data_IF_612672237128
#
_entry.id   IF_612672237128
#
_cell.length_a   1.000
_cell.length_b   1.000
_cell.length_c   1.000
_cell.angle_alpha   90.00
_cell.angle_beta   90.00
_cell.angle_gamma   90.00
#
_symmetry.space_group_name_H-M   'P 1'
#
loop_
_entity.id
_entity.type
_entity.pdbx_description
1 polymer ?
#
# COMPACT_ATOMS: atom_id res chain seq x y z
N UNK A 1 18.36 0.77 21.75
CA UNK A 1 17.74 0.89 20.65
C UNK A 1 18.82 0.96 19.27
N UNK A 2 18.17 0.66 18.52
CA UNK A 2 19.08 1.19 16.94
C UNK A 2 18.72 2.41 16.51
N UNK A 3 19.99 2.92 15.92
CA UNK A 3 20.17 4.74 16.08
C UNK A 3 19.48 5.44 14.46
N UNK A 4 18.50 4.53 14.23
CA UNK A 4 17.81 4.22 12.68
C UNK A 4 16.65 5.63 12.68
N UNK A 5 16.14 6.70 11.90
CA UNK A 5 14.54 6.83 11.73
C UNK A 5 13.61 6.28 11.26
N UNK A 6 14.24 4.95 10.68
CA UNK A 6 13.34 4.41 9.72
C UNK A 6 14.26 3.22 9.10
N UNK A 7 14.06 1.96 9.35
CA UNK A 7 14.69 0.78 8.62
C UNK A 7 13.57 0.07 7.56
N UNK A 8 14.09 -1.19 7.09
CA UNK A 8 13.57 -1.64 5.94
C UNK A 8 14.16 -3.28 5.77
N UNK A 9 13.53 -4.00 5.23
CA UNK A 9 13.68 -5.30 5.21
C UNK A 9 12.78 -5.92 3.80
N UNK A 10 13.98 -6.77 2.84
CA UNK A 10 13.03 -7.44 2.09
C UNK A 10 13.34 -8.73 2.34
N UNK A 11 12.71 -9.59 1.57
CA UNK A 11 12.79 -11.60 1.48
C UNK A 11 13.79 -11.57 0.15
N UNK A 12 13.65 -13.13 0.08
CA UNK A 12 15.11 -13.24 -0.97
C UNK A 12 15.38 -12.61 -2.28
N UNK A 13 13.85 -13.08 -2.88
CA UNK A 13 14.07 -12.16 -4.03
C UNK A 13 12.86 -10.48 -3.83
N UNK A 14 12.94 -10.03 -3.09
CA UNK A 14 12.98 -8.41 -2.94
C UNK A 14 11.40 -8.10 -3.42
N UNK A 15 10.08 -9.24 -3.69
CA UNK A 15 9.21 -8.60 -3.94
C UNK A 15 7.62 -8.26 -3.09
N UNK A 16 8.44 -8.46 -1.76
CA UNK A 16 7.94 -7.77 -0.52
C UNK A 16 8.62 -6.82 0.34
N UNK A 17 8.56 -6.37 1.27
CA UNK A 17 8.44 -5.23 2.27
C UNK A 17 8.51 -5.38 3.86
N UNK A 18 9.23 -5.43 4.47
CA UNK A 18 9.09 -4.64 5.87
C UNK A 18 9.71 -3.54 6.28
N UNK A 19 8.65 -2.62 6.94
CA UNK A 19 9.00 -1.21 7.38
C UNK A 19 8.82 -1.38 8.93
N UNK A 20 10.00 -0.54 9.20
CA UNK A 20 10.44 -0.72 10.96
C UNK A 20 10.85 0.64 11.32
N UNK A 21 9.81 0.90 12.31
CA UNK A 21 9.88 2.62 12.89
C UNK A 21 10.54 2.08 14.43
N UNK A 22 11.68 3.23 15.34
CA UNK A 22 11.21 3.27 16.39
C UNK A 22 10.66 3.45 17.61
N UNK A 23 9.40 3.18 17.39
CA UNK A 23 8.10 3.26 18.34
C UNK A 23 7.46 2.23 18.21
N UNK A 24 7.13 1.94 16.96
CA UNK A 24 6.47 0.88 16.60
C UNK A 24 7.14 -0.70 16.12
N UNK A 25 8.50 -0.52 15.72
CA UNK A 25 8.80 -1.67 15.34
C UNK A 25 8.18 -1.68 14.20
N UNK A 26 8.19 -3.35 13.58
CA UNK A 26 7.84 -3.93 12.39
C UNK A 26 6.44 -3.39 11.96
N UNK A 27 5.82 -2.31 11.46
CA UNK A 27 4.56 -2.01 11.10
C UNK A 27 4.16 -3.14 10.48
N UNK A 28 2.65 -3.14 10.74
CA UNK A 28 2.01 -3.85 10.49
C UNK A 28 1.77 -3.47 8.76
N UNK A 29 1.73 -4.97 7.85
CA UNK A 29 1.81 -4.67 6.58
C UNK A 29 0.14 -4.04 5.51
N UNK A 30 -0.67 -3.98 6.57
CA UNK A 30 -1.67 -3.67 5.89
C UNK A 30 -1.89 -2.18 6.47
N UNK A 31 -1.41 -1.76 7.47
CA UNK A 31 -1.31 -0.15 8.18
C UNK A 31 -0.57 0.48 7.01
N UNK A 32 0.70 -0.02 6.49
CA UNK A 32 1.50 0.73 5.76
C UNK A 32 1.25 0.63 4.26
N UNK A 33 0.40 -0.64 4.12
CA UNK A 33 -0.34 -0.24 2.81
C UNK A 33 -1.36 0.94 2.54
N UNK A 34 -1.83 1.12 3.85
CA UNK A 34 -3.19 2.16 3.74
C UNK A 34 -2.49 3.48 3.46
N UNK A 35 -1.39 3.75 4.52
CA UNK A 35 -0.27 4.98 4.45
C UNK A 35 -0.28 5.39 2.79
N UNK A 36 0.63 4.24 2.10
CA UNK A 36 0.80 3.92 1.01
C UNK A 36 0.24 4.38 -0.25
N UNK A 37 -1.29 3.99 0.13
CA UNK A 37 -1.69 4.86 -0.82
C UNK A 37 -2.82 5.87 -0.98
N UNK A 38 -2.97 6.42 0.35
CA UNK A 38 -3.08 7.91 0.70
C UNK A 38 -2.14 8.79 0.01
N UNK A 39 -0.55 8.52 0.71
CA UNK A 39 0.26 9.35 0.33
C UNK A 39 0.43 8.92 -1.50
N UNK A 40 0.09 7.79 -2.16
CA UNK A 40 0.27 8.50 -3.24
C UNK A 40 -0.57 9.01 -4.34
N UNK A 41 -1.54 9.02 -4.01
CA UNK A 41 -2.83 9.47 -4.80
C UNK A 41 -3.00 10.62 -4.00
N UNK A 42 -2.58 11.75 -2.90
CA UNK A 42 -2.38 13.09 -2.72
C UNK A 42 -1.15 13.61 -3.28
N UNK A 43 -0.06 13.38 -3.42
CA UNK A 43 1.17 13.42 -3.93
C UNK A 43 1.94 13.05 -5.11
N UNK A 44 0.66 12.28 -6.23
CA UNK A 44 0.99 12.34 -7.25
C UNK A 44 0.02 12.75 -8.56
N UNK A 45 0.30 14.63 -8.41
CA UNK A 45 -0.71 15.51 -9.48
C UNK A 45 -0.46 15.12 -10.85
N UNK A 46 0.25 14.32 -11.54
CA UNK A 46 0.42 13.90 -12.75
C UNK A 46 -0.53 12.63 -12.87
N UNK A 47 -0.86 11.58 -11.79
CA UNK A 47 -2.04 10.49 -12.20
C UNK A 47 -3.07 11.13 -12.46
N UNK A 48 -3.74 10.47 -13.85
CA UNK A 48 -4.91 11.16 -14.16
C UNK A 48 -5.95 10.62 -12.80
N UNK A 49 -7.06 11.19 -13.10
CA UNK A 49 -8.29 11.31 -12.07
C UNK A 49 -9.16 9.48 -12.21
N UNK A 50 -8.89 8.78 -13.21
CA UNK A 50 -9.38 7.18 -13.68
C UNK A 50 -8.18 6.61 -13.10
N UNK A 51 -7.34 6.77 -12.32
CA UNK A 51 -6.31 6.03 -11.51
C UNK A 51 -6.99 5.17 -10.28
N UNK A 52 -7.17 4.02 -10.61
CA UNK A 52 -8.03 3.25 -9.36
C UNK A 52 -6.92 2.60 -9.03
N UNK A 53 -7.55 1.99 -7.36
CA UNK A 53 -6.54 1.03 -6.51
C UNK A 53 -7.14 -0.21 -6.28
N UNK A 54 -6.42 -0.82 -6.47
CA UNK A 54 -5.93 -2.36 -6.40
C UNK A 54 -5.79 -2.91 -5.17
N UNK A 55 -6.83 -3.68 -4.70
CA UNK A 55 -7.32 -4.48 -3.54
C UNK A 55 -7.61 -5.96 -3.27
N UNK A 56 -6.86 -7.12 -2.67
CA UNK A 56 -7.41 -8.44 -2.25
C UNK A 56 -8.21 -8.36 -1.39
N UNK A 57 -9.21 -9.22 -1.67
CA UNK A 57 -10.43 -9.76 -0.64
C UNK A 57 -10.30 -9.50 0.38
N UNK A 58 -9.06 -9.91 1.09
CA UNK A 58 -8.19 -10.58 2.73
C UNK A 58 -7.94 -9.51 3.11
N UNK A 59 -7.85 -8.17 2.19
CA UNK A 59 -6.82 -6.97 2.80
C UNK A 59 -7.81 -6.06 3.43
N UNK A 60 -7.02 -5.36 4.67
CA UNK A 60 -8.07 -4.97 6.08
C UNK A 60 -9.33 -3.63 5.07
N UNK A 61 -9.53 -3.16 5.92
CA UNK A 61 -10.99 -2.48 5.14
C UNK A 61 -11.14 -1.37 5.92
N UNK A 62 -9.68 -0.99 6.28
CA UNK A 62 -9.14 0.49 6.29
C UNK A 62 -8.44 0.77 5.29
N UNK A 63 -7.95 0.18 4.23
CA UNK A 63 -7.87 0.36 2.70
C UNK A 63 -9.35 1.28 2.06
N UNK A 64 -10.46 0.55 2.24
CA UNK A 64 -11.67 0.62 1.85
C UNK A 64 -11.98 1.96 2.32
N UNK A 65 -11.66 2.53 3.39
CA UNK A 65 -12.09 3.59 4.22
C UNK A 65 -10.92 4.77 3.83
N UNK A 66 -9.70 4.93 3.30
CA UNK A 66 -8.73 5.52 2.70
C UNK A 66 -9.07 5.92 1.45
N UNK A 67 -9.81 4.67 0.63
CA UNK A 67 -9.67 4.89 -0.79
C UNK A 67 -11.35 5.84 -1.11
N UNK A 68 -12.25 5.27 -0.13
CA UNK A 68 -13.16 6.45 -0.06
C UNK A 68 -13.34 8.13 0.61
N UNK A 69 -12.68 8.16 1.34
CA UNK A 69 -12.05 9.43 2.20
C UNK A 69 -10.91 10.22 1.08
N UNK A 70 -10.41 9.70 0.24
CA UNK A 70 -9.68 10.66 -0.71
C UNK A 70 -10.09 10.67 -2.32
N UNK A 71 -11.72 9.82 -2.43
CA UNK A 71 -12.61 10.12 -3.12
C UNK A 71 -12.04 9.26 -4.29
N UNK A 72 -11.42 7.87 -4.27
CA UNK A 72 -10.69 7.12 -5.66
C UNK A 72 -11.50 5.86 -5.84
N UNK A 73 -11.40 4.94 -6.86
CA UNK A 73 -12.29 4.01 -6.79
C UNK A 73 -11.52 2.87 -6.36
N UNK A 74 -11.69 1.98 -5.70
CA UNK A 74 -11.31 0.67 -5.16
C UNK A 74 -11.76 -0.19 -6.22
N UNK A 75 -10.97 -0.85 -6.79
CA UNK A 75 -10.78 -2.54 -7.36
C UNK A 75 -10.24 -3.71 -6.47
N UNK A 76 -11.87 -4.22 -6.20
CA UNK A 76 -11.35 -6.16 -5.38
C UNK A 76 -11.28 -7.14 -6.09
N UNK A 77 -9.80 -7.65 -5.89
CA UNK A 77 -9.76 -8.98 -6.48
C UNK A 77 -9.43 -10.30 -5.97
N UNK A 78 -9.68 -11.35 -6.22
CA UNK A 78 -9.09 -12.72 -5.08
C UNK A 78 -7.59 -12.27 -4.84
N UNK A 79 -7.14 -13.40 -3.84
CA UNK A 79 -5.84 -13.26 -3.72
C UNK A 79 -4.47 -13.44 -4.71
N UNK A 80 -3.55 -12.77 -5.24
CA UNK A 80 -2.71 -13.24 -5.57
C UNK A 80 -2.32 -12.28 -6.73
N UNK A 81 -0.97 -11.55 -7.07
CA UNK A 81 -0.74 -10.47 -7.63
C UNK A 81 -0.62 -10.36 -8.66
N UNK A 82 -1.14 -11.58 -9.48
CA UNK A 82 -1.64 -11.65 -11.22
C UNK A 82 -2.88 -10.96 -11.88
N UNK A 83 -3.88 -10.49 -10.86
CA UNK A 83 -4.56 -9.73 -11.12
C UNK A 83 -4.36 -8.07 -11.10
N UNK A 84 -3.51 -8.02 -10.68
CA UNK A 84 -2.96 -6.22 -10.66
C UNK A 84 -2.05 -5.87 -12.21
N UNK A 85 -1.31 -7.24 -12.70
CA UNK A 85 -0.46 -6.91 -13.76
C UNK A 85 -1.20 -6.52 -14.91
N UNK A 86 -2.45 -7.06 -15.39
CA UNK A 86 -2.81 -5.97 -16.49
C UNK A 86 -3.16 -4.13 -16.64
N UNK A 87 -3.44 -4.12 -15.41
CA UNK A 87 -3.61 -2.68 -14.62
C UNK A 87 -2.58 -1.74 -14.69
N UNK A 88 -1.57 -2.23 -14.52
CA UNK A 88 -0.48 -1.88 -13.88
C UNK A 88 0.86 -1.54 -15.29
N UNK A 89 0.11 -0.05 -16.39
CA UNK A 89 0.77 0.19 -17.45
C UNK A 89 1.25 1.36 -17.46
#
# INVERSE_FOLDING_TARGET
>A
RAPYDLATGNDADSDRHGIVTPDAGLMNPNHYLAVAIEYLFTHRPQWSEQVNVGKTLVSSSLIDRVVAGIGRTLVEVPVGFKWFVPGLV
#
